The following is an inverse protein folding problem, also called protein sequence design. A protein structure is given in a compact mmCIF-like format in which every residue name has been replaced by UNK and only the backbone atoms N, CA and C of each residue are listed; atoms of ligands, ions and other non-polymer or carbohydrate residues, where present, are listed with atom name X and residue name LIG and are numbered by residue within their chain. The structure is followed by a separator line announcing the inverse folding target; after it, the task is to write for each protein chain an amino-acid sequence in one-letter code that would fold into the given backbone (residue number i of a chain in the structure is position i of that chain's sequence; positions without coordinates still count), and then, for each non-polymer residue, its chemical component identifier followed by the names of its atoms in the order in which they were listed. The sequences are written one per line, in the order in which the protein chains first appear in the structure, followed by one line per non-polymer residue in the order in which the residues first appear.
data_IF_910210813556
#
_entry.id   IF_910210813556
#
_cell.length_a   1.000
_cell.length_b   1.000
_cell.length_c   1.000
_cell.angle_alpha   90.00
_cell.angle_beta   90.00
_cell.angle_gamma   90.00
#
_symmetry.space_group_name_H-M   'P 1'
#
loop_
_entity.id
_entity.type
_entity.pdbx_description
1 polymer ?
#
# COMPACT_ATOMS: atom_id res chain seq x y z
N UNK A 1 22.43 11.35 1.70
CA UNK A 1 22.40 9.79 0.54
C UNK A 1 21.32 9.64 1.86
N UNK A 2 20.12 8.68 1.88
CA UNK A 2 19.35 8.28 2.68
C UNK A 2 19.81 6.60 2.69
N UNK A 3 20.15 6.03 4.01
CA UNK A 3 20.57 4.95 3.98
C UNK A 3 18.87 3.73 4.49
N UNK A 4 19.27 2.32 4.43
CA UNK A 4 18.17 1.44 4.09
C UNK A 4 17.54 1.33 5.59
N UNK A 5 17.73 1.88 6.16
CA UNK A 5 17.16 2.01 8.24
C UNK A 5 16.74 3.08 8.20
N UNK A 6 17.15 4.52 7.22
CA UNK A 6 16.14 5.76 7.30
C UNK A 6 14.75 5.27 6.37
N UNK A 7 15.22 4.93 5.20
CA UNK A 7 14.01 4.44 4.73
C UNK A 7 12.64 3.50 5.31
N UNK A 8 13.52 2.42 5.94
CA UNK A 8 12.53 1.70 7.03
C UNK A 8 11.73 2.36 7.54
N UNK A 9 12.67 3.71 8.70
CA UNK A 9 11.97 4.35 9.61
C UNK A 9 10.81 5.17 8.77
N UNK A 10 11.33 5.53 7.62
CA UNK A 10 10.34 6.58 6.80
C UNK A 10 8.99 6.04 6.15
N UNK A 11 9.53 4.45 6.31
CA UNK A 11 7.77 3.94 6.05
C UNK A 11 7.47 2.87 7.11
N UNK A 12 7.92 3.02 7.99
CA UNK A 12 7.29 2.75 9.50
C UNK A 12 6.41 4.46 10.30
N UNK A 13 6.53 5.35 9.57
CA UNK A 13 5.95 6.32 9.65
C UNK A 13 5.27 6.69 9.09
N UNK A 14 5.28 6.57 7.47
CA UNK A 14 3.78 6.60 6.50
C UNK A 14 2.94 5.53 6.96
N UNK A 15 2.94 4.40 7.26
CA UNK A 15 2.47 3.40 7.57
C UNK A 15 1.97 3.66 9.35
N UNK A 16 2.35 4.78 9.80
CA UNK A 16 1.39 5.15 10.90
C UNK A 16 0.44 6.27 10.57
N UNK A 17 1.02 7.46 9.44
CA UNK A 17 0.21 8.14 9.28
C UNK A 17 -1.03 7.96 8.51
N UNK A 18 -0.90 7.18 7.68
CA UNK A 18 -2.18 6.36 6.93
C UNK A 18 -3.42 5.60 7.16
N UNK A 19 -2.50 5.05 8.52
CA UNK A 19 -3.36 4.20 9.77
C UNK A 19 -4.21 5.25 10.08
N UNK A 20 -3.34 6.55 10.84
CA UNK A 20 -4.30 7.51 11.70
C UNK A 20 -5.48 7.85 10.45
N UNK A 21 -5.26 8.11 9.45
CA UNK A 21 -6.47 8.69 8.68
C UNK A 21 -7.61 7.61 8.02
N UNK A 22 -6.55 6.17 7.80
CA UNK A 22 -7.86 5.62 7.40
C UNK A 22 -8.34 4.41 8.45
N UNK A 23 -8.36 4.37 9.82
CA UNK A 23 -8.98 3.72 10.79
C UNK A 23 -9.34 4.53 11.90
N UNK A 24 -8.66 5.71 11.91
CA UNK A 24 -9.46 6.35 13.34
C UNK A 24 -9.12 5.96 14.69
N UNK A 25 -8.63 4.81 15.03
CA UNK A 25 -8.22 3.69 15.95
C UNK A 25 -8.32 2.95 16.05
N UNK A 26 -9.50 2.53 14.54
CA UNK A 26 -9.61 1.19 14.43
C UNK A 26 -8.74 -0.27 13.84
N UNK A 27 -9.05 -0.97 13.28
CA UNK A 27 -8.73 -2.58 12.65
C UNK A 27 -7.76 -1.40 11.57
N UNK A 28 -6.27 -1.81 11.95
CA UNK A 28 -4.99 -1.23 10.94
C UNK A 28 -5.35 -2.07 9.73
N UNK A 29 -5.54 -3.29 9.28
CA UNK A 29 -6.23 -3.90 7.98
C UNK A 29 -7.63 -3.75 7.65
N UNK A 30 -8.35 -3.13 8.47
CA UNK A 30 -10.61 -2.63 8.51
C UNK A 30 -10.14 -2.08 6.66
N UNK A 31 -9.18 -1.69 5.97
CA UNK A 31 -9.54 -1.10 4.64
C UNK A 31 -9.55 -2.58 3.56
N UNK A 32 -8.62 -3.00 3.66
CA UNK A 32 -8.31 -4.32 2.87
C UNK A 32 -9.49 -5.45 3.23
N UNK A 33 -10.07 -5.77 4.36
CA UNK A 33 -11.17 -6.70 4.93
C UNK A 33 -12.40 -5.83 3.84
N UNK A 34 -12.84 -4.43 4.37
CA UNK A 34 -13.70 -3.87 3.74
C UNK A 34 -14.09 -3.98 1.98
N UNK A 35 -12.74 -3.49 1.75
CA UNK A 35 -12.96 -3.65 0.15
C UNK A 35 -13.28 -5.37 -0.18
N UNK A 36 -12.53 -6.05 0.34
CA UNK A 36 -12.99 -7.60 0.29
C UNK A 36 -14.60 -7.84 -0.08
N UNK A 37 -14.96 -7.86 1.19
CA UNK A 37 -16.03 -7.32 1.97
C UNK A 37 -17.27 -7.04 0.49
N UNK A 38 -16.66 -5.36 0.35
CA UNK A 38 -17.34 -4.99 -0.81
C UNK A 38 -17.20 -6.04 -2.24
N UNK A 39 -16.57 -6.36 -2.43
CA UNK A 39 -15.99 -7.21 -3.67
C UNK A 39 -17.08 -8.82 -3.56
N UNK A 40 -17.44 -9.10 -2.37
CA UNK A 40 -17.85 -10.08 -2.12
C UNK A 40 -19.68 -10.08 -2.59
N UNK A 41 -20.01 -8.86 -1.98
CA UNK A 41 -21.48 -8.04 -2.64
C UNK A 41 -21.47 -8.26 -3.88
N UNK A 42 -20.37 -8.04 -4.86
CA UNK A 42 -20.70 -8.15 -6.17
C UNK A 42 -20.18 -9.33 -6.69
N UNK A 43 -20.06 -10.37 -5.97
CA UNK A 43 -20.14 -12.09 -7.02
C UNK A 43 -18.51 -11.87 -6.72
N UNK A 44 -17.69 -11.61 -6.17
CA UNK A 44 -15.81 -11.84 -6.23
C UNK A 44 -15.65 -12.64 -4.83
N UNK A 45 -15.18 -13.68 -5.09
CA UNK A 45 -14.45 -14.50 -3.45
C UNK A 45 -12.93 -13.60 -3.40
N UNK A 46 -12.80 -12.51 -3.26
CA UNK A 46 -11.24 -11.68 -3.29
C UNK A 46 -10.81 -11.74 -1.78
N UNK A 47 -9.37 -12.14 -1.29
CA UNK A 47 -9.30 -12.31 -0.02
C UNK A 47 -8.56 -10.99 0.78
N UNK A 48 -8.70 -10.53 1.70
CA UNK A 48 -7.94 -9.23 1.53
C UNK A 48 -6.56 -8.68 1.58
N UNK A 49 -6.12 -9.97 1.49
CA UNK A 49 -4.38 -10.33 0.87
C UNK A 49 -3.76 -9.88 -0.67
N UNK A 50 -5.18 -10.27 -1.51
CA UNK A 50 -5.51 -9.97 -2.55
C UNK A 50 -5.16 -8.64 -2.79
N UNK A 51 -6.17 -8.14 -2.12
CA UNK A 51 -6.55 -6.64 -2.17
C UNK A 51 -5.18 -6.01 -2.04
N UNK A 52 -4.72 -6.23 -0.73
CA UNK A 52 -3.57 -5.70 -0.84
C UNK A 52 -2.38 -5.76 -2.08
N UNK A 53 -2.22 -7.03 -2.43
CA UNK A 53 -1.48 -7.10 -3.69
C UNK A 53 -1.67 -6.42 -4.74
N UNK A 54 -3.50 -6.34 -5.22
CA UNK A 54 -3.63 -4.98 -6.02
C UNK A 54 -3.04 -4.01 -5.84
N UNK A 55 -3.13 -3.40 -4.54
CA UNK A 55 -2.69 -2.00 -4.50
C UNK A 55 -1.40 -1.80 -4.62
N UNK A 56 -0.52 -3.12 -3.90
CA UNK A 56 1.15 -2.94 -4.31
C UNK A 56 1.40 -2.48 -5.55
N UNK A 57 0.43 -3.79 -6.68
CA UNK A 57 1.26 -3.29 -7.78
C UNK A 57 0.25 -2.26 -8.78
N UNK A 58 -0.50 -1.80 -7.74
CA UNK A 58 -0.48 -0.11 -8.73
C UNK A 58 0.22 0.86 -8.35
N UNK A 59 0.93 0.92 -7.13
CA UNK A 59 1.81 1.61 -7.05
C UNK A 59 3.42 1.65 -7.70
N UNK A 60 3.72 0.27 -7.78
CA UNK A 60 4.63 -0.63 -8.88
C UNK A 60 4.34 0.41 -9.94
N UNK A 61 3.02 0.06 -10.90
CA UNK A 61 3.02 0.44 -12.12
C UNK A 61 3.22 1.61 -12.21
N UNK A 62 2.79 2.54 -10.85
CA UNK A 62 2.82 3.99 -11.06
C UNK A 62 3.89 4.39 -11.34
N UNK A 63 5.37 3.84 -10.49
CA UNK A 63 6.60 4.20 -10.18
C UNK A 63 7.05 3.84 -11.51
N UNK A 64 6.68 3.00 -11.97
CA UNK A 64 7.48 2.32 -13.58
C UNK A 64 7.47 3.21 -14.27
N UNK A 65 6.20 3.38 -14.79
CA UNK A 65 5.66 4.55 -15.42
C UNK A 65 6.36 5.55 -15.31
N UNK A 66 6.26 6.30 -14.46
CA UNK A 66 7.06 7.49 -13.71
C UNK A 66 8.54 7.44 -14.88
N UNK A 67 9.10 6.37 -14.18
CA UNK A 67 10.97 5.94 -14.88
C UNK A 67 10.78 5.89 -16.43
N UNK A 68 9.87 5.19 -16.80
CA UNK A 68 9.77 4.81 -18.23
C UNK A 68 9.77 6.19 -19.00
N UNK A 69 8.94 7.10 -18.75
CA UNK A 69 8.62 8.41 -19.20
C UNK A 69 9.35 9.48 -18.49
N UNK A 70 10.42 8.98 -17.68
CA UNK A 70 11.10 10.39 -16.96
C UNK A 70 9.66 11.52 -16.56
N UNK A 71 9.22 11.35 -15.95
CA UNK A 71 8.43 12.55 -15.54
C UNK A 71 8.17 12.01 -13.57
N UNK A 72 7.69 13.16 -12.94
CA UNK A 72 8.24 13.60 -11.82
C UNK A 72 6.58 13.34 -11.26
N UNK A 73 5.73 12.89 -10.80
CA UNK A 73 4.18 13.23 -10.19
C UNK A 73 4.64 14.46 -9.31
N UNK A 74 3.30 15.55 -9.27
CA UNK A 74 3.42 16.37 -8.45
C UNK A 74 3.00 16.33 -7.02
N UNK A 75 2.10 15.33 -6.50
CA UNK A 75 1.62 15.00 -5.02
C UNK A 75 2.35 13.77 -4.98
N UNK A 76 2.24 12.48 -5.40
CA UNK A 76 2.85 11.24 -5.50
C UNK A 76 4.05 11.21 -6.14
N UNK A 77 5.46 11.25 -5.98
CA UNK A 77 6.54 10.73 -6.58
C UNK A 77 7.26 9.30 -6.95
N UNK A 78 8.29 9.06 -7.23
CA UNK A 78 8.65 8.21 -7.73
C UNK A 78 8.88 7.20 -5.95
N UNK A 79 9.79 8.12 -5.49
CA UNK A 79 10.14 7.46 -4.17
C UNK A 79 8.60 7.11 -3.43
N UNK A 80 7.87 8.17 -3.30
CA UNK A 80 6.70 8.05 -2.27
C UNK A 80 5.67 6.72 -2.72
N UNK A 81 6.10 6.44 -4.22
CA UNK A 81 5.14 5.06 -4.60
C UNK A 81 5.90 3.80 -4.20
N UNK A 82 6.95 4.23 -4.66
CA UNK A 82 7.94 2.82 -3.96
C UNK A 82 8.00 2.79 -2.29
N UNK A 83 8.00 3.72 -1.45
CA UNK A 83 7.64 3.18 -0.24
C UNK A 83 6.18 3.04 0.42
N UNK A 84 5.16 2.86 -0.56
CA UNK A 84 4.15 3.04 -0.34
C UNK A 84 3.88 1.18 -0.44
N UNK A 85 4.92 0.39 -1.52
CA UNK A 85 4.91 -0.77 -1.68
C UNK A 85 6.04 -1.28 -0.60
N UNK A 86 6.56 -0.99 -0.25
CA UNK A 86 7.10 -1.31 1.06
C UNK A 86 6.04 -1.32 2.34
N UNK A 87 5.76 -0.51 2.34
CA UNK A 87 4.62 -0.54 3.53
C UNK A 87 3.39 -1.57 3.06
N UNK A 88 3.01 -1.70 1.67
CA UNK A 88 2.08 -3.06 1.63
C UNK A 88 2.01 -4.57 1.58
N UNK A 89 3.45 -4.71 1.26
CA UNK A 89 4.35 -5.77 1.35
C UNK A 89 4.29 -6.38 2.40
N UNK A 90 4.61 -5.39 3.76
CA UNK A 90 4.32 -5.76 5.22
C UNK A 90 3.00 -5.92 5.58
N UNK A 91 2.13 -5.16 5.33
CA UNK A 91 0.33 -5.77 5.58
C UNK A 91 0.09 -6.71 5.12
N UNK A 92 0.28 -6.94 3.57
CA UNK A 92 -0.06 -8.54 2.88
C UNK A 92 0.08 -9.71 3.93
N UNK A 93 1.73 -9.48 4.31
CA UNK A 93 2.41 -10.87 5.32
C UNK A 93 1.65 -10.48 6.38
N UNK A 94 1.01 -9.68 7.14
CA UNK A 94 -0.05 -9.45 8.33
C UNK A 94 -1.43 -9.95 8.14
N UNK A 95 -1.81 -9.77 6.63
CA UNK A 95 -3.27 -9.88 6.12
C UNK A 95 -3.28 -11.81 6.34
N UNK A 96 -2.04 -12.43 6.27
CA UNK A 96 -1.96 -13.64 5.69
C UNK A 96 -2.87 -14.20 4.44
N UNK A 97 -1.70 -15.00 3.87
CA UNK A 97 -1.96 -15.50 2.86
C UNK A 97 -3.27 -16.57 2.38
N UNK A 98 -4.45 -16.80 3.68
CA UNK A 98 -5.33 -18.02 3.57
C UNK A 98 -7.22 -17.44 3.53
#
# INVERSE_FOLDING_TARGET
MRDYNQLTMEELNLYQAKNKDYTQGGDKLGNFKRVSAILRLWGFDIPPAVVGLIYMLKQLDAAGNMMGQKYEGEIENIDTRLADVGVYSKLIRLLGGE
#
